data_IF_932327792027
#
_entry.id   IF_932327792027
#
_cell.length_a   1.000
_cell.length_b   1.000
_cell.length_c   1.000
_cell.angle_alpha   90.00
_cell.angle_beta   90.00
_cell.angle_gamma   90.00
#
_symmetry.space_group_name_H-M   'P 1'
#
loop_
_entity.id
_entity.type
_entity.pdbx_description
1 polymer ?
#
# COMPACT_ATOMS: atom_id res chain seq x y z
N UNK A 1 -37.90 18.75 23.51
CA UNK A 1 -37.84 19.74 21.75
C UNK A 1 -36.66 18.48 21.01
N UNK A 2 -37.37 18.65 19.80
CA UNK A 2 -36.55 17.71 19.05
C UNK A 2 -35.32 17.92 18.56
N UNK A 3 -34.13 17.69 19.09
CA UNK A 3 -32.78 18.07 18.39
C UNK A 3 -32.89 18.56 16.93
N UNK A 4 -32.15 19.44 16.58
CA UNK A 4 -32.24 20.35 15.45
C UNK A 4 -31.51 19.25 14.27
N UNK A 5 -31.85 19.11 13.15
CA UNK A 5 -31.45 17.69 12.27
C UNK A 5 -29.57 17.93 11.63
N UNK A 6 -30.10 19.21 11.78
CA UNK A 6 -28.12 19.82 11.34
C UNK A 6 -27.16 19.54 12.90
N UNK A 7 -27.23 19.00 13.97
CA UNK A 7 -26.36 18.06 14.74
C UNK A 7 -25.63 17.22 14.94
N UNK A 8 -26.01 16.66 13.26
CA UNK A 8 -24.70 15.11 13.28
C UNK A 8 -24.56 15.73 11.81
N UNK A 9 -23.05 16.81 11.57
CA UNK A 9 -22.09 16.60 10.72
C UNK A 9 -21.55 14.87 11.34
N UNK A 10 -21.97 14.12 10.80
CA UNK A 10 -20.94 12.52 10.78
C UNK A 10 -19.37 13.47 10.42
N UNK A 11 -18.49 13.49 10.76
CA UNK A 11 -17.05 13.27 10.82
C UNK A 11 -16.53 12.89 10.16
N UNK A 12 -15.79 12.52 9.01
CA UNK A 12 -14.98 11.62 8.08
C UNK A 12 -13.45 12.20 8.43
N UNK A 13 -12.78 10.95 8.72
CA UNK A 13 -11.12 10.69 8.96
C UNK A 13 -10.62 9.32 8.14
N UNK A 14 -9.60 9.30 7.99
CA UNK A 14 -8.84 8.36 7.35
C UNK A 14 -8.34 7.60 8.87
N UNK A 15 -8.38 6.17 8.84
CA UNK A 15 -8.39 5.54 10.20
C UNK A 15 -6.86 4.25 9.13
N UNK A 16 -6.24 3.97 10.06
CA UNK A 16 -5.77 2.71 9.96
C UNK A 16 -6.40 1.44 10.86
N UNK A 17 -6.58 0.16 9.50
CA UNK A 17 -7.07 -0.82 10.00
C UNK A 17 -5.36 -1.93 10.13
N UNK A 18 -6.35 -2.20 11.56
CA UNK A 18 -4.73 -3.69 11.96
C UNK A 18 -4.93 -4.70 10.93
N UNK A 19 -3.62 -5.17 10.37
CA UNK A 19 -4.16 -6.25 9.98
C UNK A 19 -2.79 -7.19 10.80
N UNK A 20 -2.77 -8.68 10.91
CA UNK A 20 -1.70 -9.12 11.05
C UNK A 20 -0.01 -9.19 10.42
N UNK A 21 0.73 -9.40 11.79
CA UNK A 21 2.18 -9.41 11.27
C UNK A 21 2.23 -10.71 11.09
N UNK A 22 2.09 -11.55 10.14
CA UNK A 22 2.51 -12.95 9.60
C UNK A 22 3.05 -13.08 8.34
N UNK A 23 3.92 -11.96 7.67
CA UNK A 23 4.26 -12.08 6.38
C UNK A 23 3.47 -11.79 5.18
N UNK A 24 2.02 -11.81 5.52
CA UNK A 24 0.74 -11.56 4.43
C UNK A 24 0.33 -9.75 4.54
N UNK A 25 1.23 -9.13 5.32
CA UNK A 25 0.47 -7.80 6.00
C UNK A 25 -0.11 -6.69 5.02
N UNK A 26 1.16 -7.09 3.62
CA UNK A 26 1.13 -6.65 2.17
C UNK A 26 -0.53 -7.08 1.48
N UNK A 27 -0.27 -8.21 1.50
CA UNK A 27 -1.69 -8.67 0.43
C UNK A 27 -3.13 -8.37 1.66
N UNK A 28 -2.87 -8.82 2.71
CA UNK A 28 -3.92 -8.37 3.55
C UNK A 28 -4.61 -7.17 3.69
N UNK A 29 -3.32 -6.13 3.91
CA UNK A 29 -3.58 -4.81 3.72
C UNK A 29 -4.83 -4.74 2.37
N UNK A 30 -4.07 -5.09 0.68
CA UNK A 30 -4.54 -4.70 -0.21
C UNK A 30 -5.99 -6.13 -0.55
N UNK A 31 -6.40 -6.72 0.40
CA UNK A 31 -7.24 -7.54 0.34
C UNK A 31 -8.33 -6.47 1.01
N UNK A 32 -8.12 -5.86 1.81
CA UNK A 32 -9.34 -4.86 2.85
C UNK A 32 -9.18 -3.60 1.92
N UNK A 33 -8.56 -3.20 1.38
CA UNK A 33 -8.93 -1.58 0.17
C UNK A 33 -9.55 -2.14 -1.09
N UNK A 34 -9.12 -3.55 -1.55
CA UNK A 34 -9.64 -3.96 -2.54
C UNK A 34 -11.23 -4.49 -2.58
N UNK A 35 -11.32 -5.05 -1.37
CA UNK A 35 -12.90 -5.38 -1.28
C UNK A 35 -14.31 -5.11 -1.54
N UNK A 36 -13.97 -3.52 -1.47
CA UNK A 36 -15.43 -2.91 -2.19
C UNK A 36 -15.90 -2.68 -3.88
N UNK A 37 -14.12 -3.57 -4.70
CA UNK A 37 -13.87 -3.49 -5.64
C UNK A 37 -14.78 -5.30 -6.14
N UNK A 38 -15.30 -6.08 -4.86
CA UNK A 38 -15.23 -7.49 -5.23
C UNK A 38 -14.30 -8.45 -4.17
N UNK A 39 -14.86 -9.65 -4.07
CA UNK A 39 -14.39 -10.91 -3.18
C UNK A 39 -12.81 -10.99 -3.19
N UNK A 40 -12.36 -10.80 -2.70
CA UNK A 40 -10.64 -10.79 -2.94
C UNK A 40 -10.26 -11.75 -1.56
N UNK A 41 -9.35 -12.70 -2.26
CA UNK A 41 -8.31 -13.28 -0.74
C UNK A 41 -6.54 -12.78 -1.15
N UNK A 42 -5.93 -13.13 0.10
CA UNK A 42 -4.51 -13.29 -0.17
C UNK A 42 -4.47 -13.99 -0.90
N UNK A 43 -4.49 -15.60 -0.90
CA UNK A 43 -3.96 -16.44 -2.09
C UNK A 43 -4.65 -15.98 -3.16
N UNK A 44 -5.81 -15.44 -3.72
CA UNK A 44 -5.77 -14.80 -5.17
C UNK A 44 -5.46 -13.57 -5.40
N UNK A 45 -4.63 -12.67 -4.39
CA UNK A 45 -3.44 -11.41 -4.82
C UNK A 45 -2.32 -12.39 -5.14
N UNK A 46 -2.24 -12.86 -4.00
CA UNK A 46 -0.35 -13.28 -4.58
C UNK A 46 0.02 -14.29 -5.38
N UNK A 47 -1.25 -15.09 -6.25
CA UNK A 47 -1.53 -15.63 -7.59
C UNK A 47 -1.37 -15.02 -8.47
N UNK A 48 -1.99 -13.55 -8.36
CA UNK A 48 -2.19 -12.89 -9.31
C UNK A 48 -1.00 -12.29 -9.38
N UNK A 49 -0.41 -11.27 -9.13
CA UNK A 49 0.96 -10.71 -8.71
C UNK A 49 2.29 -11.89 -9.34
N UNK A 50 1.78 -13.07 -8.95
CA UNK A 50 3.33 -14.19 -9.32
C UNK A 50 2.86 -14.21 -10.66
N UNK A 51 1.40 -14.72 -11.28
CA UNK A 51 1.42 -14.58 -12.89
C UNK A 51 1.55 -13.42 -13.63
N UNK A 52 0.81 -12.42 -12.90
CA UNK A 52 1.69 -10.99 -13.60
C UNK A 52 3.13 -10.76 -13.94
N UNK A 53 3.80 -10.91 -13.03
CA UNK A 53 5.56 -11.33 -13.62
C UNK A 53 6.05 -12.34 -14.14
N UNK A 54 4.93 -13.34 -14.14
CA UNK A 54 5.06 -14.51 -15.04
C UNK A 54 5.06 -14.22 -16.48
N UNK A 55 3.84 -13.81 -16.86
CA UNK A 55 2.74 -13.55 -17.99
C UNK A 55 4.12 -11.90 -18.86
N UNK A 56 4.37 -11.21 -17.80
CA UNK A 56 5.50 -9.87 -18.24
C UNK A 56 6.60 -9.91 -19.11
N UNK A 57 6.81 -9.53 -19.58
CA UNK A 57 8.49 -9.79 -20.01
C UNK A 57 9.26 -8.80 -19.16
N UNK A 58 9.05 -9.00 -18.30
CA UNK A 58 9.84 -8.13 -16.63
C UNK A 58 11.03 -9.15 -16.29
N UNK A 59 11.05 -10.15 -17.15
CA UNK A 59 12.34 -10.64 -16.95
C UNK A 59 13.77 -9.34 -17.09
N UNK A 60 13.51 -8.72 -17.48
CA UNK A 60 14.43 -7.12 -17.46
C UNK A 60 14.53 -6.39 -16.19
N UNK A 61 13.54 -6.30 -15.34
CA UNK A 61 13.70 -5.76 -13.96
C UNK A 61 13.86 -6.82 -12.56
N UNK A 62 12.59 -7.80 -12.70
CA UNK A 62 13.24 -8.53 -11.73
C UNK A 62 14.67 -9.97 -12.23
N UNK A 63 14.89 -10.34 -13.30
CA UNK A 63 16.03 -10.81 -14.02
C UNK A 63 17.60 -9.75 -13.52
N UNK A 64 17.44 -8.50 -13.09
CA UNK A 64 18.44 -7.70 -12.84
C UNK A 64 18.88 -8.49 -11.16
N UNK A 65 18.03 -8.48 -10.47
CA UNK A 65 18.06 -9.22 -9.24
C UNK A 65 18.39 -10.45 -8.91
N UNK A 66 17.70 -11.53 -9.91
CA UNK A 66 18.06 -12.86 -10.22
C UNK A 66 18.28 -13.10 -11.22
N UNK A 67 19.70 -13.77 -11.26
CA UNK A 67 21.02 -13.89 -12.22
C UNK A 67 20.38 -15.22 -13.16
N UNK A 68 19.51 -15.79 -13.09
CA UNK A 68 18.69 -16.45 -13.88
C UNK A 68 17.36 -17.07 -13.60
N UNK A 69 16.88 -17.64 -15.07
CA UNK A 69 15.40 -17.71 -15.20
C UNK A 69 15.10 -18.83 -14.37
N UNK A 70 15.78 -19.60 -13.25
CA UNK A 70 15.57 -20.51 -12.16
C UNK A 70 14.95 -19.99 -10.98
N UNK A 71 15.82 -19.16 -10.20
CA UNK A 71 15.97 -17.96 -9.31
C UNK A 71 14.64 -17.33 -9.62
N UNK A 72 14.10 -16.29 -10.73
CA UNK A 72 13.17 -15.99 -11.30
C UNK A 72 11.57 -16.72 -11.01
N UNK A 73 11.86 -17.70 -11.41
CA UNK A 73 10.30 -19.09 -10.97
C UNK A 73 10.52 -19.62 -10.24
N UNK A 74 11.08 -19.54 -9.16
CA UNK A 74 11.64 -19.75 -7.76
C UNK A 74 10.98 -18.09 -6.80
N UNK A 75 11.28 -17.42 -7.14
CA UNK A 75 10.38 -15.90 -6.56
C UNK A 75 9.08 -16.13 -7.06
N UNK A 76 8.70 -16.55 -7.93
CA UNK A 76 6.92 -16.53 -8.12
C UNK A 76 5.91 -17.54 -7.82
N UNK A 77 6.83 -18.69 -7.46
CA UNK A 77 6.33 -19.56 -6.68
C UNK A 77 6.83 -19.52 -5.06
N UNK A 78 7.05 -18.54 -4.50
CA UNK A 78 7.68 -18.36 -3.32
C UNK A 78 6.75 -17.46 -3.29
N UNK A 79 6.50 -16.29 -4.11
CA UNK A 79 4.92 -15.27 -3.52
C UNK A 79 3.95 -15.95 -4.04
N UNK A 80 3.61 -16.66 -4.43
CA UNK A 80 2.26 -17.37 -4.84
C UNK A 80 2.08 -18.14 -3.83
N UNK A 81 3.16 -19.37 -3.19
CA UNK A 81 2.96 -20.21 -2.02
C UNK A 81 3.05 -19.82 -0.66
N UNK A 82 3.75 -18.95 -0.23
CA UNK A 82 4.51 -19.30 1.13
C UNK A 82 4.04 -17.88 1.53
N UNK A 83 4.40 -17.20 2.93
CA UNK A 83 4.58 -16.21 3.52
C UNK A 83 5.61 -15.08 3.57
N UNK A 84 5.88 -15.30 2.22
CA UNK A 84 7.40 -14.74 1.32
C UNK A 84 6.35 -12.89 1.24
N UNK A 85 7.20 -12.14 1.81
CA UNK A 85 7.23 -10.65 1.52
C UNK A 85 6.84 -10.07 -0.09
N UNK A 86 5.54 -9.80 -0.24
CA UNK A 86 5.63 -8.53 -1.18
C UNK A 86 6.25 -6.83 -1.16
N UNK A 87 6.10 -6.42 -1.81
CA UNK A 87 6.69 -4.67 -2.06
C UNK A 87 6.14 -4.23 -3.25
N UNK A 88 7.30 -2.79 -3.51
CA UNK A 88 6.66 -2.54 -5.23
C UNK A 88 6.63 -2.90 -6.29
N UNK A 89 7.24 -4.50 -6.64
CA UNK A 89 6.98 -5.11 -7.55
C UNK A 89 5.08 -5.95 -7.63
N UNK A 90 4.87 -6.27 -6.45
CA UNK A 90 3.87 -7.26 -6.28
C UNK A 90 2.32 -5.87 -6.17
N UNK A 91 2.78 -4.76 -5.57
CA UNK A 91 1.96 -3.42 -5.51
C UNK A 91 1.60 -2.57 -7.47
N UNK A 92 2.89 -2.89 -7.92
CA UNK A 92 2.55 -2.19 -9.29
C UNK A 92 2.02 -3.29 -10.16
N UNK A 93 1.94 -4.74 -10.23
CA UNK A 93 1.65 -5.76 -11.08
C UNK A 93 -0.25 -5.90 -10.52
N UNK A 94 -0.18 -5.55 -9.02
CA UNK A 94 -1.78 -5.64 -8.41
C UNK A 94 -2.40 -4.10 -9.08
N UNK A 95 -2.09 -3.10 -9.28
CA UNK A 95 -2.68 -1.87 -9.54
C UNK A 95 -2.76 -1.96 -10.99
N UNK A 96 -2.24 -2.43 -11.72
CA UNK A 96 -2.44 -2.36 -13.25
C UNK A 96 -3.52 -3.58 -13.45
N UNK A 97 -3.60 -4.84 -12.49
CA UNK A 97 -4.43 -5.82 -12.43
C UNK A 97 -5.87 -5.36 -12.06
N UNK A 98 -6.20 -4.26 -11.46
CA UNK A 98 -7.24 -3.34 -11.08
C UNK A 98 -7.58 -2.52 -11.71
N UNK A 99 -6.51 -1.94 -12.41
CA UNK A 99 -7.01 -0.19 -13.16
C UNK A 99 -7.37 0.82 -11.88
N UNK A 100 -6.27 0.96 -10.75
CA UNK A 100 -6.56 1.31 -9.59
C UNK A 100 -4.88 2.17 -9.55
N UNK A 101 -4.66 3.55 -8.82
CA UNK A 101 -3.66 3.58 -8.29
C UNK A 101 -3.38 3.44 -6.59
N UNK A 102 -2.40 2.67 -6.72
CA UNK A 102 -2.32 1.98 -5.28
C UNK A 102 -0.59 3.21 -4.55
N UNK A 103 -1.61 4.21 -3.58
CA UNK A 103 -0.93 5.03 -3.00
C UNK A 103 -0.48 4.94 -1.73
N UNK A 104 0.98 4.59 -1.12
CA UNK A 104 1.57 3.97 -0.76
C UNK A 104 2.51 5.18 0.67
N UNK A 105 1.83 5.84 1.40
CA UNK A 105 2.26 6.37 2.42
C UNK A 105 3.78 5.71 3.46
N UNK A 106 4.86 5.94 2.88
CA UNK A 106 5.97 5.43 3.05
C UNK A 106 6.16 6.27 4.15
N UNK A 107 6.85 5.56 5.16
CA UNK A 107 6.91 6.32 6.92
C UNK A 107 8.13 6.06 7.41
N UNK A 108 9.47 6.78 6.79
CA UNK A 108 10.65 6.60 7.17
C UNK A 108 11.20 7.32 8.47
N UNK A 109 11.24 6.69 9.50
CA UNK A 109 11.45 6.53 11.02
C UNK A 109 12.76 7.48 11.08
N UNK A 110 13.94 7.13 10.21
CA UNK A 110 15.48 7.83 10.68
C UNK A 110 15.26 9.52 10.20
N UNK A 111 14.30 9.20 9.32
CA UNK A 111 15.14 10.99 8.40
C UNK A 111 13.68 11.85 9.31
N UNK A 112 12.29 10.95 10.07
CA UNK A 112 11.20 11.46 10.29
C UNK A 112 10.34 12.29 9.47
N UNK A 113 10.41 11.44 7.91
CA UNK A 113 9.61 12.34 7.06
C UNK A 113 8.72 10.81 6.40
N UNK A 114 7.59 11.76 5.76
CA UNK A 114 6.68 10.71 5.05
C UNK A 114 6.45 11.11 3.90
N UNK A 115 7.08 9.46 3.10
CA UNK A 115 6.60 10.15 1.66
C UNK A 115 5.05 9.58 0.97
N UNK A 116 4.62 9.91 -0.09
CA UNK A 116 3.15 9.08 -0.77
C UNK A 116 4.01 8.65 -2.11
N UNK A 117 3.97 7.24 -2.29
CA UNK A 117 4.73 7.09 -3.79
C UNK A 117 3.16 6.47 -4.62
N UNK A 118 2.62 6.59 -5.81
CA UNK A 118 1.87 6.32 -6.30
C UNK A 118 2.07 4.85 -7.00
N UNK A 119 1.38 4.29 -7.73
CA UNK A 119 1.75 2.70 -8.53
C UNK A 119 0.35 2.91 -9.11
N UNK A 120 0.28 1.94 -10.67
CA UNK A 120 2.15 2.09 -10.88
C UNK A 120 2.92 2.64 -11.34
N UNK A 121 4.19 2.48 -10.66
CA UNK A 121 5.27 3.79 -11.16
C UNK A 121 5.23 4.20 -12.52
N UNK A 122 4.86 3.76 -13.29
CA UNK A 122 4.90 4.27 -15.23
C UNK A 122 4.34 5.40 -15.43
N UNK A 123 3.43 6.07 -14.48
CA UNK A 123 3.09 7.09 -14.54
C UNK A 123 1.46 6.77 -15.28
N UNK A 124 1.14 5.09 -15.40
CA UNK A 124 -0.27 5.42 -15.35
C UNK A 124 -1.20 6.18 -14.76
N UNK A 125 -2.32 7.09 -15.38
CA UNK A 125 -3.56 7.52 -14.67
C UNK A 125 -4.64 6.54 -14.53
N UNK A 126 -5.19 6.55 -13.20
CA UNK A 126 -6.53 5.70 -13.12
C UNK A 126 -7.28 6.73 -12.29
N UNK A 127 -8.76 6.57 -12.55
CA UNK A 127 -9.76 7.39 -11.85
C UNK A 127 -9.96 7.09 -10.69
N UNK A 128 -9.48 5.90 -9.77
CA UNK A 128 -9.63 5.40 -8.24
C UNK A 128 -8.63 5.16 -8.09
N UNK A 129 -8.34 5.67 -6.64
CA UNK A 129 -6.84 5.13 -5.93
C UNK A 129 -7.74 4.51 -4.30
N UNK A 130 -6.61 3.32 -3.91
CA UNK A 130 -6.95 3.68 -2.52
C UNK A 130 -5.32 4.05 -1.43
N UNK A 131 -5.36 3.95 -0.48
CA UNK A 131 -4.19 3.89 0.26
C UNK A 131 -3.71 2.71 1.26
N UNK A 132 -2.52 2.76 1.37
CA UNK A 132 -1.84 2.11 1.94
C UNK A 132 -0.91 2.67 2.98
N UNK A 133 -0.42 2.13 4.33
CA UNK A 133 0.82 2.91 4.89
C UNK A 133 2.01 1.62 5.20
N UNK A 134 2.80 2.25 4.57
CA UNK A 134 4.26 1.13 5.26
C UNK A 134 5.01 2.18 6.31
N UNK A 135 4.50 1.59 8.00
CA UNK A 135 5.50 1.70 8.39
C UNK A 135 6.75 0.62 9.60
N UNK A 136 7.80 0.87 9.31
CA UNK A 136 8.89 0.16 10.25
C UNK A 136 8.55 -1.53 9.95
N UNK A 137 8.23 -1.67 8.37
CA UNK A 137 8.10 -2.80 7.73
C UNK A 137 7.09 -3.49 7.55
N UNK A 138 5.93 -2.95 8.13
CA UNK A 138 4.44 -3.35 8.05
C UNK A 138 3.61 -2.61 7.47
N UNK A 139 2.89 -3.22 6.53
CA UNK A 139 1.78 -2.61 5.59
C UNK A 139 0.75 -2.39 6.71
N UNK A 140 0.10 -1.62 6.01
CA UNK A 140 -1.62 -1.41 6.90
C UNK A 140 -2.83 -0.96 5.95
N UNK A 141 -3.83 -0.94 5.85
CA UNK A 141 -4.81 -0.35 4.74
C UNK A 141 -5.19 1.06 5.59
N UNK A 142 -5.26 2.07 5.15
CA UNK A 142 -6.08 3.33 5.30
C UNK A 142 -7.89 3.45 4.49
N UNK A 143 -8.20 3.38 5.53
CA UNK A 143 -9.63 3.68 5.50
C UNK A 143 -10.33 4.91 5.25
N UNK A 144 -11.33 5.25 5.34
CA UNK A 144 -12.46 6.46 5.30
C UNK A 144 -13.17 5.66 6.61
N UNK A 145 -13.48 6.48 7.75
CA UNK A 145 -14.16 6.17 8.59
C UNK A 145 -15.33 7.42 8.86
N UNK A 146 -16.64 7.18 9.71
CA UNK A 146 -17.28 8.15 9.97
C UNK A 146 -17.22 8.02 11.81
N UNK A 147 -17.05 9.11 12.24
CA UNK A 147 -16.97 9.21 13.97
C UNK A 147 -18.49 8.86 13.99
N UNK A 148 -18.36 7.54 15.30
CA UNK A 148 -19.55 7.03 15.89
C UNK A 148 -19.37 5.69 14.89
N UNK A 149 -18.91 5.25 14.09
CA UNK A 149 -19.00 3.23 13.18
C UNK A 149 -17.48 2.84 13.66
N UNK A 150 -17.52 1.80 14.28
CA UNK A 150 -16.67 1.03 14.28
C UNK A 150 -16.13 0.13 13.36
N UNK A 151 -17.17 0.30 11.69
CA UNK A 151 -16.25 -0.19 10.71
C UNK A 151 -16.24 0.82 9.66
N UNK A 152 -14.96 0.69 8.81
CA UNK A 152 -14.37 1.50 7.44
C UNK A 152 -15.81 1.51 6.42
N UNK A 153 -16.33 2.82 6.00
CA UNK A 153 -17.15 2.98 5.36
C UNK A 153 -16.61 2.70 3.33
N UNK A 154 -15.59 3.28 2.94
CA UNK A 154 -14.94 3.10 2.11
C UNK A 154 -12.90 2.72 2.25
N UNK A 155 -12.80 2.62 0.80
CA UNK A 155 -10.58 2.43 1.25
C UNK A 155 -10.51 2.19 -0.95
N UNK A 156 -11.60 3.17 -1.17
CA UNK A 156 -11.57 3.16 -2.77
C UNK A 156 -12.15 4.15 -3.37
N UNK A 157 -11.26 4.77 -3.56
CA UNK A 157 -11.46 6.96 -3.56
C UNK A 157 -10.99 7.16 -5.40
N UNK A 158 -11.99 8.91 -5.16
CA UNK A 158 -11.41 9.39 -6.80
C UNK A 158 -9.86 9.82 -6.53
N UNK A 159 -9.29 9.20 -7.75
CA UNK A 159 -8.08 9.51 -7.20
C UNK A 159 -7.25 10.71 -7.68
N UNK A 160 -8.21 12.33 -7.63
CA UNK A 160 -8.61 13.47 -7.47
C UNK A 160 -9.06 14.11 -6.59
N UNK A 161 -9.68 13.23 -5.40
CA UNK A 161 -10.78 13.33 -4.47
C UNK A 161 -10.07 14.10 -3.39
N UNK A 162 -9.61 15.68 -3.73
CA UNK A 162 -9.43 16.92 -2.61
C UNK A 162 -9.63 16.44 -1.04
N UNK A 163 -10.79 16.30 -0.81
CA UNK A 163 -11.27 15.70 0.45
C UNK A 163 -10.72 15.07 1.61
N UNK A 164 -10.93 13.83 0.39
CA UNK A 164 -9.96 12.05 0.67
C UNK A 164 -8.27 12.76 1.02
N UNK A 165 -7.97 13.43 0.08
CA UNK A 165 -6.17 13.87 0.26
C UNK A 165 -6.07 15.03 1.79
N UNK A 166 -7.20 16.12 1.93
CA UNK A 166 -7.12 16.80 3.22
C UNK A 166 -7.35 15.83 4.35
N UNK A 167 -7.77 14.89 4.02
CA UNK A 167 -8.23 13.73 5.72
C UNK A 167 -6.86 12.87 5.75
N UNK A 168 -6.19 12.54 4.62
CA UNK A 168 -4.87 11.84 4.89
C UNK A 168 -4.07 12.96 5.51
N UNK A 169 -3.87 13.92 5.38
CA UNK A 169 -2.82 15.15 5.43
C UNK A 169 -3.43 14.87 6.73
N UNK A 170 -4.57 15.50 7.38
CA UNK A 170 -5.38 15.18 8.59
C UNK A 170 -4.85 14.08 9.46
N UNK A 171 -4.88 13.08 9.16
CA UNK A 171 -4.53 11.95 10.00
C UNK A 171 -2.99 11.45 9.61
N UNK A 172 -1.96 12.04 8.83
CA UNK A 172 -0.66 12.00 9.11
C UNK A 172 -0.51 13.05 10.29
N UNK A 173 -0.75 14.21 10.20
CA UNK A 173 -0.36 15.02 11.06
C UNK A 173 -0.47 15.16 12.16
N UNK A 174 -1.98 14.29 12.66
CA UNK A 174 -2.17 13.94 13.89
C UNK A 174 -1.15 12.43 14.35
N UNK A 175 -0.92 11.20 13.40
CA UNK A 175 -0.71 10.33 13.83
C UNK A 175 1.13 10.42 14.14
N UNK A 176 1.93 11.33 13.09
CA UNK A 176 2.99 11.67 12.85
C UNK A 176 3.77 13.32 13.36
N UNK A 177 3.36 13.76 14.21
CA UNK A 177 3.23 15.43 14.60
C UNK A 177 4.46 15.59 14.10
N UNK A 178 5.43 15.01 14.33
CA UNK A 178 7.09 15.58 14.57
C UNK A 178 7.38 14.93 12.68
N UNK A 179 7.11 14.28 11.61
CA UNK A 179 7.79 13.84 10.67
C UNK A 179 7.05 15.23 9.78
N UNK A 180 7.85 15.57 9.17
CA UNK A 180 7.99 16.15 7.28
C UNK A 180 7.32 15.50 6.30
N UNK A 181 6.48 15.94 5.63
CA UNK A 181 5.62 15.42 4.32
C UNK A 181 6.29 15.94 3.12
N UNK A 182 6.97 15.07 2.32
CA UNK A 182 7.44 15.16 1.07
C UNK A 182 8.92 15.88 0.91
N UNK A 183 9.55 15.61 1.88
CA UNK A 183 10.89 16.43 2.43
C UNK A 183 11.98 15.22 2.33
N UNK A 184 12.26 14.26 1.76
CA UNK A 184 13.36 13.56 1.56
C UNK A 184 13.97 13.40 0.68
N UNK A 185 13.80 13.97 -0.82
CA UNK A 185 14.36 13.96 -1.17
C UNK A 185 15.83 14.01 -2.08
N UNK A 186 16.46 13.85 -0.75
CA UNK A 186 17.74 12.80 -1.49
C UNK A 186 17.93 11.12 -0.84
N UNK A 187 17.25 10.63 -1.77
CA UNK A 187 17.18 9.11 -2.12
C UNK A 187 19.09 9.09 -1.93
N UNK A 188 19.92 8.78 -1.45
CA UNK A 188 20.95 7.90 -1.52
C UNK A 188 21.06 6.72 -2.38
N UNK A 189 21.66 6.41 -2.48
CA UNK A 189 21.24 4.37 -2.82
C UNK A 189 21.17 3.69 -1.23
N UNK A 190 21.53 3.74 -0.40
CA UNK A 190 20.97 3.46 1.26
C UNK A 190 19.58 4.41 1.65
N UNK A 191 18.72 4.64 0.82
CA UNK A 191 17.40 5.51 1.17
C UNK A 191 16.66 4.44 0.38
N UNK A 192 16.55 3.86 -0.48
CA UNK A 192 16.28 3.03 -0.98
C UNK A 192 16.10 1.75 -0.16
N UNK A 193 15.22 1.85 0.96
CA UNK A 193 14.57 0.50 1.39
C UNK A 193 14.62 -0.40 -0.01
N UNK A 194 15.26 -1.10 -0.19
CA UNK A 194 15.65 -2.26 -1.60
C UNK A 194 15.14 -3.50 -0.72
N UNK A 195 13.56 -3.29 -0.05
CA UNK A 195 13.49 -4.20 0.04
C UNK A 195 13.72 -5.31 -1.14
N UNK A 196 14.54 -6.05 -0.74
CA UNK A 196 15.03 -7.12 -2.12
C UNK A 196 13.42 -8.09 -2.26
N UNK A 197 13.14 -8.35 -3.42
CA UNK A 197 11.86 -8.96 -3.10
C UNK A 197 12.18 -10.22 -2.79
N UNK A 198 11.39 -11.02 -1.59
CA UNK A 198 11.40 -12.08 -0.85
C UNK A 198 12.74 -12.20 0.10
N UNK A 199 13.42 -10.87 0.58
CA UNK A 199 13.83 -10.96 1.94
C UNK A 199 13.18 -9.52 3.10
N UNK A 200 13.72 -10.83 4.29
CA UNK A 200 12.66 -9.81 5.44
C UNK A 200 13.69 -8.36 5.40
N UNK A 201 13.03 -7.52 5.93
CA UNK A 201 13.50 -5.94 6.30
C UNK A 201 14.64 -6.32 6.65
N UNK A 202 15.79 -6.20 6.44
CA UNK A 202 16.99 -5.94 7.80
C UNK A 202 16.49 -4.51 8.28
N UNK A 203 16.17 -4.22 9.97
CA UNK A 203 16.80 -3.32 10.38
C UNK A 203 18.10 -3.61 10.67
N UNK A 204 19.05 -2.28 9.93
CA UNK A 204 20.29 -1.73 10.66
C UNK A 204 19.60 -1.02 11.73
N UNK A 205 20.23 -1.82 13.19
CA UNK A 205 19.99 -1.57 14.15
C UNK A 205 21.33 -0.58 14.36
#
# INVERSE_FOLDING_TARGET
EPIPFDSIKTKQKIVQILVPTDGHCLFSSLCTVLSSMGKVTVEDLRRQAADSHRKSKTINRIGLFYESNKNFEKYCCDIENTDTWGGELEINAIAELYGILICVVDVNSEKSCINVTKFPSNGASFEKCCYIILNRCHYQPLCLCVEDNSNYEAAIFSSNDRKVEELLYEFISETFPNYKFGSCNNKTDADVLVQQPGERCRYII
#
